data_IF_537718300666
#
_entry.id   IF_537718300666
#
_cell.length_a   1.000
_cell.length_b   1.000
_cell.length_c   1.000
_cell.angle_alpha   90.00
_cell.angle_beta   90.00
_cell.angle_gamma   90.00
#
_symmetry.space_group_name_H-M   'P 1'
#
loop_
_entity.id
_entity.type
_entity.pdbx_description
1 polymer ?
#
# COMPACT_ATOMS: atom_id res chain seq x y z
N UNK A 1 39.85 17.74 -25.81
CA UNK A 1 38.42 16.42 -25.66
C UNK A 1 39.17 15.17 -24.82
N UNK A 2 40.06 14.87 -23.94
CA UNK A 2 40.89 13.67 -23.61
C UNK A 2 40.91 13.43 -22.07
N UNK A 3 40.31 14.59 -21.28
CA UNK A 3 40.69 14.63 -19.51
C UNK A 3 38.98 13.72 -19.49
N UNK A 4 39.20 12.82 -18.70
CA UNK A 4 38.22 12.36 -17.80
C UNK A 4 37.54 13.39 -17.12
N UNK A 5 37.94 13.85 -16.58
CA UNK A 5 37.33 15.00 -15.79
C UNK A 5 36.42 15.90 -16.40
N UNK A 6 36.60 16.48 -17.84
CA UNK A 6 36.00 17.25 -18.91
C UNK A 6 34.48 16.35 -18.92
N UNK A 7 34.87 14.63 -19.09
CA UNK A 7 33.57 13.90 -20.05
C UNK A 7 32.70 13.90 -17.92
N UNK A 8 33.28 13.61 -17.23
CA UNK A 8 32.30 13.38 -15.87
C UNK A 8 31.60 14.52 -15.36
N UNK A 9 32.12 15.75 -15.88
CA UNK A 9 31.46 16.95 -15.54
C UNK A 9 30.70 17.59 -16.35
N UNK A 10 30.77 16.98 -18.05
CA UNK A 10 29.82 17.42 -19.08
C UNK A 10 28.56 16.32 -18.84
N UNK A 11 29.04 14.70 -18.62
CA UNK A 11 27.72 13.87 -17.67
C UNK A 11 26.73 14.02 -17.01
N UNK A 12 27.58 15.09 -15.63
CA UNK A 12 26.79 15.49 -14.75
C UNK A 12 25.81 16.75 -15.13
N UNK A 13 26.38 17.83 -15.50
CA UNK A 13 25.81 18.88 -16.30
C UNK A 13 24.53 18.65 -17.24
N UNK A 14 24.39 17.74 -17.98
CA UNK A 14 24.00 17.20 -19.05
C UNK A 14 22.86 16.20 -18.44
N UNK A 15 22.92 15.65 -17.07
CA UNK A 15 22.25 14.68 -16.85
C UNK A 15 21.45 15.42 -15.69
N UNK A 16 21.82 16.06 -14.44
CA UNK A 16 21.48 16.88 -13.74
C UNK A 16 20.67 17.98 -14.01
N UNK A 17 21.11 19.20 -14.82
CA UNK A 17 20.83 20.08 -16.05
C UNK A 17 19.78 20.29 -16.90
N UNK A 18 19.87 18.71 -17.80
CA UNK A 18 18.68 18.96 -18.60
C UNK A 18 18.02 17.45 -18.61
N UNK A 19 18.57 16.50 -18.88
CA UNK A 19 17.66 15.42 -19.02
C UNK A 19 17.06 14.79 -17.98
N UNK A 20 17.72 14.55 -16.79
CA UNK A 20 16.01 14.32 -15.71
C UNK A 20 15.45 15.67 -15.49
N UNK A 21 15.89 16.72 -15.60
CA UNK A 21 14.34 17.94 -15.27
C UNK A 21 13.44 17.64 -16.53
N UNK A 22 13.89 17.13 -17.71
CA UNK A 22 13.12 17.09 -18.71
C UNK A 22 12.64 15.87 -18.67
N UNK A 23 13.04 14.74 -18.40
CA UNK A 23 12.15 13.34 -18.27
C UNK A 23 11.35 13.18 -16.91
N UNK A 24 11.87 13.90 -16.02
CA UNK A 24 11.41 13.43 -14.42
C UNK A 24 10.26 14.66 -13.64
N UNK A 25 10.35 15.75 -14.79
CA UNK A 25 9.44 16.89 -14.42
C UNK A 25 7.76 16.04 -14.53
N UNK A 26 7.36 14.69 -14.63
CA UNK A 26 5.85 14.89 -14.63
C UNK A 26 5.77 13.53 -13.48
N UNK A 27 7.49 13.04 -12.62
CA UNK A 27 7.19 12.25 -11.98
C UNK A 27 7.11 12.65 -10.43
N UNK A 28 5.39 12.08 -9.96
CA UNK A 28 5.45 12.94 -8.82
C UNK A 28 6.01 12.52 -7.09
N UNK A 29 6.87 12.97 -6.89
CA UNK A 29 7.49 13.40 -5.65
C UNK A 29 8.83 13.03 -6.32
N UNK A 30 9.22 13.11 -7.82
CA UNK A 30 10.79 13.08 -7.91
C UNK A 30 10.88 14.64 -7.40
N UNK A 31 12.36 15.21 -6.90
CA UNK A 31 13.09 16.47 -6.86
C UNK A 31 13.10 17.29 -8.38
N UNK A 32 12.70 16.90 -9.05
CA UNK A 32 11.90 17.29 -11.02
C UNK A 32 11.10 17.89 -10.66
N UNK A 33 10.24 17.07 -10.19
CA UNK A 33 8.56 17.61 -10.25
C UNK A 33 8.42 18.93 -10.20
N UNK A 34 7.81 19.34 -11.15
CA UNK A 34 7.39 20.91 -11.21
C UNK A 34 5.93 21.11 -10.86
N UNK A 35 5.99 20.93 -9.84
CA UNK A 35 4.27 21.23 -8.74
C UNK A 35 3.53 22.37 -9.44
N UNK A 36 4.74 23.53 -9.98
CA UNK A 36 3.05 24.64 -10.51
C UNK A 36 2.59 24.16 -12.01
N UNK A 37 3.37 22.90 -12.47
CA UNK A 37 2.62 22.83 -13.75
C UNK A 37 1.93 21.85 -13.80
N UNK A 38 2.16 20.51 -12.98
CA UNK A 38 1.54 19.24 -13.13
C UNK A 38 0.65 18.66 -12.09
N UNK A 39 0.66 19.81 -10.84
CA UNK A 39 0.40 19.32 -9.45
C UNK A 39 -1.75 18.78 -10.05
N UNK A 40 -2.10 20.19 -10.33
CA UNK A 40 -3.76 20.88 -10.69
C UNK A 40 -4.13 19.93 -11.61
N UNK A 41 -3.51 19.37 -12.87
CA UNK A 41 -4.22 18.72 -13.97
C UNK A 41 -3.92 17.28 -13.45
N UNK A 42 -2.77 16.84 -13.15
CA UNK A 42 -2.57 14.79 -12.64
C UNK A 42 -3.74 14.98 -11.50
N UNK A 43 -3.77 15.91 -10.59
CA UNK A 43 -5.14 15.61 -9.68
C UNK A 43 -6.30 15.49 -10.34
N UNK A 44 -6.76 16.30 -11.12
CA UNK A 44 -7.98 16.38 -12.13
C UNK A 44 -8.11 15.09 -12.87
N UNK A 45 -7.05 14.93 -13.95
CA UNK A 45 -6.75 13.07 -14.42
C UNK A 45 -7.26 11.84 -13.33
N UNK A 46 -6.28 12.12 -12.08
CA UNK A 46 -6.73 11.13 -11.33
C UNK A 46 -8.24 11.03 -10.96
N UNK A 47 -8.75 12.46 -10.18
CA UNK A 47 -10.21 12.52 -10.09
C UNK A 47 -10.92 11.82 -10.93
N UNK A 48 -10.87 11.89 -12.56
CA UNK A 48 -11.79 11.48 -13.95
C UNK A 48 -11.68 10.18 -14.06
N UNK A 49 -10.11 9.61 -13.88
CA UNK A 49 -9.79 8.45 -14.14
C UNK A 49 -10.59 7.61 -12.45
N UNK A 50 -10.66 8.31 -11.45
CA UNK A 50 -10.96 7.32 -10.31
C UNK A 50 -12.73 7.21 -10.50
N UNK A 51 -12.93 8.11 -10.95
CA UNK A 51 -14.47 8.10 -11.03
C UNK A 51 -15.04 7.46 -12.59
N UNK A 52 -14.28 7.63 -13.13
CA UNK A 52 -14.45 6.23 -14.34
C UNK A 52 -14.16 4.70 -13.88
N UNK A 53 -13.20 4.27 -12.98
CA UNK A 53 -12.83 3.29 -12.08
C UNK A 53 -13.92 2.89 -11.51
N UNK A 54 -14.59 3.45 -10.75
CA UNK A 54 -16.02 3.76 -9.38
C UNK A 54 -16.86 3.37 -10.49
N UNK A 55 -17.18 3.70 -11.53
CA UNK A 55 -18.21 4.27 -12.54
C UNK A 55 -18.06 2.24 -13.49
N UNK A 56 -16.78 1.95 -13.85
CA UNK A 56 -16.80 0.58 -14.22
C UNK A 56 -16.96 -0.54 -13.32
N UNK A 57 -16.65 -0.67 -11.75
CA UNK A 57 -17.10 -1.38 -10.56
C UNK A 57 -18.46 -1.45 -10.45
N UNK A 58 -19.30 -0.19 -10.50
CA UNK A 58 -20.46 -0.24 -10.22
C UNK A 58 -21.00 -0.91 -11.62
N UNK A 59 -20.77 -0.87 -12.87
CA UNK A 59 -21.63 -1.79 -14.12
C UNK A 59 -21.39 -3.22 -13.66
N UNK A 60 -19.82 -3.63 -13.14
CA UNK A 60 -19.17 -5.01 -13.13
C UNK A 60 -20.30 -5.26 -11.87
N UNK A 61 -20.50 -5.26 -11.04
CA UNK A 61 -21.01 -5.70 -9.80
C UNK A 61 -22.81 -5.74 -10.37
N UNK A 62 -23.60 -5.10 -11.30
CA UNK A 62 -24.66 -5.30 -11.75
C UNK A 62 -24.91 -5.75 -13.23
N UNK A 63 -24.08 -6.14 -13.66
CA UNK A 63 -24.06 -7.29 -14.96
C UNK A 63 -23.77 -8.48 -14.05
N UNK A 64 -23.54 -8.49 -12.95
CA UNK A 64 -23.27 -9.92 -12.09
C UNK A 64 -24.43 -10.23 -11.44
N UNK A 65 -25.19 -9.24 -11.34
CA UNK A 65 -26.86 -9.53 -10.83
C UNK A 65 -27.52 -9.74 -11.98
N UNK A 66 -27.24 -9.65 -13.28
CA UNK A 66 -27.98 -9.80 -14.27
C UNK A 66 -28.48 -11.80 -14.27
N UNK A 67 -29.28 -12.54 -14.35
CA UNK A 67 -29.21 -13.89 -13.95
C UNK A 67 -28.41 -14.88 -14.68
N UNK A 68 -27.14 -15.20 -13.61
CA UNK A 68 -26.70 -16.17 -13.55
C UNK A 68 -27.00 -16.67 -12.27
N UNK A 69 -28.00 -17.40 -12.42
CA UNK A 69 -28.68 -18.20 -10.98
C UNK A 69 -27.77 -19.55 -11.28
N UNK A 70 -26.37 -19.67 -10.99
CA UNK A 70 -25.55 -20.90 -10.37
C UNK A 70 -25.47 -20.62 -9.02
N UNK A 71 -26.54 -21.67 -8.63
CA UNK A 71 -26.48 -21.83 -6.85
C UNK A 71 -25.44 -21.28 -6.25
N UNK A 72 -25.84 -20.95 -5.05
CA UNK A 72 -24.81 -20.43 -3.81
C UNK A 72 -23.69 -21.81 -4.31
N UNK A 73 -22.77 -22.54 -4.88
CA UNK A 73 -21.57 -22.79 -4.24
C UNK A 73 -21.41 -23.05 -2.56
N UNK A 74 -21.77 -24.50 -1.69
CA UNK A 74 -21.87 -24.47 -1.04
C UNK A 74 -21.62 -24.14 0.31
N UNK A 75 -21.98 -23.17 1.28
CA UNK A 75 -21.48 -22.99 2.18
C UNK A 75 -20.64 -24.36 2.70
N UNK A 76 -19.54 -24.69 2.66
CA UNK A 76 -18.97 -25.70 3.55
C UNK A 76 -18.11 -24.98 4.20
N UNK A 77 -18.31 -24.91 5.55
CA UNK A 77 -17.70 -24.28 6.42
C UNK A 77 -16.45 -24.58 6.46
N UNK A 78 -15.62 -24.20 5.70
CA UNK A 78 -13.96 -24.22 5.89
C UNK A 78 -13.62 -23.14 5.96
N UNK A 79 -12.55 -23.38 7.41
CA UNK A 79 -11.64 -22.01 8.12
C UNK A 79 -11.31 -21.73 6.68
N UNK A 80 -10.51 -20.01 6.52
CA UNK A 80 -10.16 -19.35 5.74
C UNK A 80 -8.72 -19.80 6.16
N UNK A 81 -8.12 -19.62 4.81
CA UNK A 81 -6.83 -19.39 5.11
C UNK A 81 -5.99 -17.95 5.27
N UNK A 82 -7.27 -17.39 4.38
CA UNK A 82 -7.09 -15.74 3.82
C UNK A 82 -8.52 -14.96 3.92
N UNK A 83 -8.75 -14.39 4.89
CA UNK A 83 -9.94 -14.06 4.95
C UNK A 83 -9.48 -12.39 4.84
N UNK A 84 -9.81 -11.59 3.56
CA UNK A 84 -9.74 -9.65 2.99
C UNK A 84 -10.91 -9.26 3.81
N UNK A 85 -11.17 -8.59 4.65
CA UNK A 85 -11.66 -7.97 5.24
C UNK A 85 -11.57 -6.40 5.00
N UNK A 86 -12.76 -5.87 4.30
CA UNK A 86 -13.27 -4.44 3.76
C UNK A 86 -13.66 -3.83 4.48
N UNK A 87 -12.64 -3.23 5.35
CA UNK A 87 -13.54 -1.50 6.06
C UNK A 87 -14.03 -0.52 5.39
N UNK A 88 -15.38 0.00 5.68
CA UNK A 88 -16.56 0.77 4.49
C UNK A 88 -16.80 1.53 5.17
N UNK A 89 -17.17 2.50 5.02
CA UNK A 89 -17.78 3.86 5.37
C UNK A 89 -18.84 4.69 4.23
N UNK A 90 -19.49 5.39 4.12
CA UNK A 90 -20.09 6.41 3.04
C UNK A 90 -19.55 7.26 3.06
N UNK A 91 -18.87 7.62 1.68
CA UNK A 91 -18.12 8.74 0.89
C UNK A 91 -19.05 9.49 0.04
N UNK A 92 -18.48 9.89 -1.11
CA UNK A 92 -18.88 10.56 -2.03
C UNK A 92 -19.57 9.76 -2.97
N UNK A 93 -20.85 9.34 -3.23
CA UNK A 93 -21.45 8.68 -4.08
C UNK A 93 -20.73 8.43 -5.23
N UNK A 94 -20.17 9.40 -6.18
CA UNK A 94 -19.32 9.40 -7.93
C UNK A 94 -18.24 8.63 -7.77
N UNK A 95 -17.30 7.73 -6.92
CA UNK A 95 -16.04 7.60 -6.66
C UNK A 95 -16.59 6.21 -6.37
N UNK A 96 -17.78 5.97 -5.86
CA UNK A 96 -17.76 4.44 -5.78
C UNK A 96 -16.23 3.18 -5.17
N UNK A 97 -15.82 4.05 -4.28
CA UNK A 97 -14.28 3.49 -3.82
C UNK A 97 -14.07 1.75 -3.49
N UNK A 98 -15.85 1.25 -2.59
CA UNK A 98 -15.55 0.54 -1.44
C UNK A 98 -15.65 -0.22 -3.04
N UNK A 99 -16.59 -0.67 -3.99
CA UNK A 99 -16.77 -1.06 -5.00
C UNK A 99 -15.70 -1.03 -6.03
N UNK A 100 -14.56 0.12 -6.14
CA UNK A 100 -12.97 -0.64 -6.79
C UNK A 100 -12.71 -1.75 -6.46
N UNK A 101 -12.47 -1.66 -4.91
CA UNK A 101 -11.58 -2.28 -3.71
C UNK A 101 -12.36 -3.73 -4.30
N UNK A 102 -13.58 -3.96 -3.82
CA UNK A 102 -14.51 -5.29 -4.33
C UNK A 102 -14.23 -5.89 -5.40
N UNK A 103 -14.12 -5.44 -6.41
CA UNK A 103 -14.22 -5.63 -8.00
C UNK A 103 -13.12 -6.37 -8.16
N UNK A 104 -11.85 -5.38 -7.89
CA UNK A 104 -10.22 -6.25 -8.09
C UNK A 104 -10.22 -6.90 -7.32
N UNK A 105 -10.36 -7.06 -6.05
CA UNK A 105 -10.52 -8.32 -4.80
C UNK A 105 -11.32 -9.66 -6.37
N UNK A 106 -12.05 -9.23 -6.38
CA UNK A 106 -13.48 -10.01 -6.99
C UNK A 106 -12.47 -11.01 -8.03
N UNK A 107 -12.27 -9.83 -9.30
CA UNK A 107 -11.65 -10.50 -10.38
C UNK A 107 -10.21 -11.22 -10.14
N UNK A 108 -9.57 -10.89 -8.91
CA UNK A 108 -8.36 -11.09 -8.80
C UNK A 108 -8.34 -12.61 -8.20
N UNK A 109 -9.08 -12.96 -7.57
CA UNK A 109 -9.67 -14.22 -7.00
C UNK A 109 -9.94 -14.79 -7.66
N UNK A 110 -10.73 -14.49 -8.95
CA UNK A 110 -11.45 -15.47 -9.56
C UNK A 110 -9.81 -15.85 -10.38
N UNK A 111 -8.99 -15.42 -11.38
CA UNK A 111 -8.02 -15.23 -11.75
C UNK A 111 -7.04 -16.36 -11.17
N UNK A 112 -7.21 -16.01 -9.74
CA UNK A 112 -5.84 -16.95 -8.89
C UNK A 112 -6.58 -18.06 -8.86
N UNK A 113 -7.71 -18.73 -9.47
CA UNK A 113 -8.76 -19.87 -9.34
C UNK A 113 -8.27 -20.88 -8.20
N UNK A 114 -7.54 -22.16 -8.47
CA UNK A 114 -7.54 -23.11 -7.56
C UNK A 114 -6.91 -22.51 -6.19
N UNK A 115 -5.96 -21.99 -6.52
CA UNK A 115 -4.40 -21.93 -5.39
C UNK A 115 -5.14 -20.59 -4.32
N UNK A 116 -6.33 -19.74 -4.56
CA UNK A 116 -6.89 -18.75 -3.85
C UNK A 116 -8.65 -19.32 -2.95
N UNK A 117 -8.29 -21.16 -3.55
CA UNK A 117 -9.88 -21.44 -2.61
C UNK A 117 -10.41 -20.92 -1.23
N UNK A 118 -8.95 -21.15 -0.83
CA UNK A 118 -9.50 -20.74 1.06
C UNK A 118 -9.27 -19.31 0.85
N UNK A 119 -9.56 -18.23 0.35
CA UNK A 119 -9.45 -17.10 0.37
C UNK A 119 -10.88 -16.24 0.26
N UNK A 120 -11.39 -15.90 1.66
CA UNK A 120 -12.72 -15.11 1.48
C UNK A 120 -12.83 -13.90 1.72
N UNK A 121 -13.78 -13.09 0.81
CA UNK A 121 -13.89 -11.72 1.28
C UNK A 121 -15.28 -11.37 2.48
N UNK A 122 -14.38 -10.23 3.24
CA UNK A 122 -16.11 -10.37 3.84
C UNK A 122 -16.00 -8.82 4.26
N UNK A 123 -17.29 -7.87 3.95
CA UNK A 123 -17.01 -6.46 3.94
C UNK A 123 -17.48 -6.24 5.90
N UNK A 124 -17.24 -5.36 6.14
CA UNK A 124 -17.03 -4.66 7.37
C UNK A 124 -17.83 -3.33 7.59
N UNK A 125 -19.16 -2.69 7.40
CA UNK A 125 -19.87 -1.53 7.27
C UNK A 125 -20.01 -0.72 8.61
N UNK A 126 -18.93 -0.03 8.83
CA UNK A 126 -18.87 1.08 9.71
C UNK A 126 -19.48 2.13 9.62
N UNK A 127 -20.32 2.62 8.75
CA UNK A 127 -21.59 3.63 8.40
C UNK A 127 -22.57 3.77 9.78
N UNK A 128 -22.81 4.83 10.80
CA UNK A 128 -23.67 5.22 11.84
C UNK A 128 -24.90 4.59 11.12
N UNK A 129 -25.02 5.15 9.89
CA UNK A 129 -26.92 4.60 9.39
C UNK A 129 -26.32 3.70 7.97
N UNK A 130 -26.29 2.27 8.31
CA UNK A 130 -26.05 1.39 7.41
C UNK A 130 -26.94 1.31 5.94
N UNK A 131 -28.25 2.08 6.52
CA UNK A 131 -29.54 2.06 4.97
C UNK A 131 -28.56 3.27 4.07
N UNK A 132 -28.21 4.08 4.46
CA UNK A 132 -27.51 4.97 3.44
C UNK A 132 -26.19 4.70 2.40
N UNK A 133 -25.97 3.75 3.15
CA UNK A 133 -24.48 3.11 2.18
C UNK A 133 -25.05 2.41 0.74
N UNK A 134 -25.09 2.86 -0.49
CA UNK A 134 -25.84 2.28 -1.38
C UNK A 134 -24.81 1.22 -1.89
N UNK A 135 -23.65 1.68 -1.90
CA UNK A 135 -22.71 0.66 -2.84
C UNK A 135 -22.26 -0.90 -1.56
N UNK A 136 -22.57 -0.47 -0.39
CA UNK A 136 -22.95 -1.71 0.52
C UNK A 136 -23.95 -2.48 -0.25
N UNK A 137 -24.61 -1.95 -0.04
CA UNK A 137 -26.48 -2.73 -0.59
C UNK A 137 -26.18 -3.76 -1.53
N UNK A 138 -25.49 -3.05 -2.71
CA UNK A 138 -25.81 -3.70 -3.98
C UNK A 138 -24.36 -5.30 -3.50
N UNK A 139 -23.30 -4.61 -2.67
CA UNK A 139 -22.19 -5.40 -2.62
C UNK A 139 -23.05 -6.76 -1.47
N UNK A 140 -23.43 -6.43 -0.36
CA UNK A 140 -24.24 -7.45 0.55
C UNK A 140 -24.91 -8.08 -0.45
N UNK A 141 -25.26 -8.61 -1.57
CA UNK A 141 -25.71 -9.62 -2.91
C UNK A 141 -24.29 -10.49 -3.38
N UNK A 142 -23.43 -10.28 -3.29
CA UNK A 142 -22.07 -11.25 -3.38
C UNK A 142 -21.10 -11.04 -2.39
N UNK A 143 -21.21 -10.45 -1.04
CA UNK A 143 -20.52 -10.88 0.13
C UNK A 143 -20.85 -11.02 1.06
N UNK A 144 -20.55 -12.16 2.14
CA UNK A 144 -21.02 -11.77 3.34
C UNK A 144 -20.45 -10.39 3.97
N UNK A 145 -21.50 -10.19 5.22
CA UNK A 145 -21.62 -8.34 5.56
C UNK A 145 -21.44 -8.80 7.12
N UNK A 146 -21.11 -7.67 8.22
CA UNK A 146 -21.36 -7.46 9.27
C UNK A 146 -20.97 -6.22 9.17
N UNK A 147 -21.99 -5.13 9.93
CA UNK A 147 -22.37 -4.01 9.93
C UNK A 147 -22.20 -3.58 11.59
N UNK A 148 -21.67 -2.60 11.74
CA UNK A 148 -21.82 -2.19 13.22
C UNK A 148 -22.86 -1.11 13.44
N UNK A 149 -23.66 -1.35 13.57
CA UNK A 149 -25.41 -0.75 13.72
C UNK A 149 -24.92 -0.13 15.24
N UNK A 150 -25.33 1.45 14.84
CA UNK A 150 -25.25 2.28 16.07
C UNK A 150 -26.56 2.97 15.67
N UNK A 151 -27.63 2.56 14.99
CA UNK A 151 -28.93 3.10 14.69
C UNK A 151 -29.46 2.67 16.61
N UNK A 152 -30.02 4.26 16.73
CA UNK A 152 -30.58 4.37 18.33
C UNK A 152 -29.67 4.50 19.55
N UNK A 153 -28.51 4.45 19.24
CA UNK A 153 -27.38 4.97 20.26
C UNK A 153 -27.24 6.13 20.05
N UNK A 154 -27.56 7.22 20.75
CA UNK A 154 -26.78 8.60 20.88
C UNK A 154 -25.56 9.28 20.97
N UNK A 155 -25.22 9.44 19.44
CA UNK A 155 -23.46 9.77 19.32
C UNK A 155 -22.99 10.70 20.24
N UNK A 156 -22.14 9.57 20.77
CA UNK A 156 -21.28 10.23 22.00
C UNK A 156 -20.83 11.50 21.88
N UNK A 157 -21.04 12.92 21.72
CA UNK A 157 -20.62 14.25 21.00
C UNK A 157 -18.96 14.20 21.35
N UNK A 158 -18.60 13.51 22.95
CA UNK A 158 -16.88 13.58 23.56
C UNK A 158 -16.56 12.32 21.88
N UNK A 159 -16.83 11.45 21.39
CA UNK A 159 -16.19 10.47 20.75
C UNK A 159 -15.64 11.31 19.73
N UNK A 160 -14.13 11.73 19.41
CA UNK A 160 -13.12 12.21 18.65
C UNK A 160 -13.26 11.16 17.47
N UNK A 161 -12.99 11.87 16.24
CA UNK A 161 -13.25 10.49 15.11
C UNK A 161 -11.79 9.89 14.54
N UNK A 162 -11.09 10.28 15.73
CA UNK A 162 -9.90 9.07 15.59
C UNK A 162 -9.81 8.09 16.03
N UNK A 163 -10.88 8.54 17.34
CA UNK A 163 -10.98 7.25 18.07
C UNK A 163 -12.46 6.15 17.71
N UNK A 164 -13.16 6.89 16.65
CA UNK A 164 -14.66 6.47 16.25
C UNK A 164 -13.71 5.30 14.78
N UNK A 165 -12.68 5.95 14.48
CA UNK A 165 -11.64 4.75 12.97
C UNK A 165 -11.13 3.76 13.94
N UNK A 166 -10.24 4.35 15.32
CA UNK A 166 -9.71 2.86 15.98
C UNK A 166 -11.19 2.00 16.15
N UNK A 167 -12.21 2.34 16.64
CA UNK A 167 -12.99 1.62 17.55
C UNK A 167 -13.48 0.75 16.31
N UNK A 168 -13.60 0.85 15.13
CA UNK A 168 -14.26 0.55 13.63
C UNK A 168 -13.20 -0.60 13.36
N UNK A 169 -12.35 0.10 12.96
CA UNK A 169 -11.48 -0.74 13.03
C UNK A 169 -11.00 -2.17 13.59
N UNK A 170 -11.31 -1.77 15.34
CA UNK A 170 -10.95 -2.63 16.25
C UNK A 170 -12.62 -3.73 15.97
N UNK A 171 -13.54 -2.97 15.61
CA UNK A 171 -15.14 -4.05 15.29
C UNK A 171 -14.96 -5.14 14.22
N UNK A 172 -14.04 -4.27 12.99
CA UNK A 172 -14.00 -5.61 11.92
C UNK A 172 -12.97 -6.13 12.35
N UNK A 173 -11.64 -6.21 13.03
CA UNK A 173 -10.78 -7.29 13.20
C UNK A 173 -11.73 -8.32 14.10
N UNK A 174 -12.31 -7.83 15.24
CA UNK A 174 -12.90 -8.87 16.52
C UNK A 174 -14.15 -9.67 15.40
N UNK A 175 -14.75 -8.87 15.04
CA UNK A 175 -15.84 -9.58 13.87
C UNK A 175 -15.35 -10.84 12.54
N UNK A 176 -13.89 -10.27 12.15
CA UNK A 176 -13.09 -11.03 10.96
C UNK A 176 -12.45 -12.72 12.26
N UNK A 177 -12.55 -12.37 13.27
CA UNK A 177 -11.65 -13.97 14.30
C UNK A 177 -13.18 -14.19 14.68
N UNK A 178 -14.35 -13.84 14.56
CA UNK A 178 -15.49 -14.34 15.45
C UNK A 178 -16.35 -15.39 14.68
N UNK A 179 -16.20 -14.58 13.24
CA UNK A 179 -17.61 -15.11 12.37
C UNK A 179 -16.69 -16.44 11.46
N UNK A 180 -15.07 -15.76 11.51
CA UNK A 180 -14.75 -17.07 10.47
C UNK A 180 -13.66 -17.66 11.07
N UNK A 181 -13.02 -17.44 11.66
CA UNK A 181 -11.79 -17.70 12.82
C UNK A 181 -10.64 -17.89 11.38
N UNK A 182 -10.21 -17.46 10.65
CA UNK A 182 -9.20 -17.32 9.54
C UNK A 182 -8.10 -17.22 10.19
N UNK A 183 -7.14 -18.33 9.45
CA UNK A 183 -5.44 -18.60 9.60
C UNK A 183 -5.19 -17.29 9.47
N UNK A 184 -5.02 -16.13 8.52
CA UNK A 184 -4.49 -15.29 8.30
C UNK A 184 -5.82 -13.98 7.59
N UNK A 185 -5.56 -12.26 8.33
CA UNK A 185 -6.82 -11.39 8.27
C UNK A 185 -6.14 -10.57 7.34
N UNK A 186 -6.20 -9.93 6.33
CA UNK A 186 -6.25 -9.24 5.57
C UNK A 186 -6.99 -7.78 5.80
N UNK A 187 -6.50 -7.37 6.43
CA UNK A 187 -8.17 -6.17 6.63
C UNK A 187 -6.92 -4.50 5.49
N UNK A 188 -8.35 -4.08 5.00
CA UNK A 188 -8.16 -2.68 4.14
C UNK A 188 -9.07 -2.40 3.87
N UNK A 189 -8.38 -0.69 4.36
CA UNK A 189 -9.76 0.71 3.84
C UNK A 189 -10.18 0.43 2.24
N UNK A 190 -11.36 1.07 2.13
CA UNK A 190 -12.36 1.12 1.08
C UNK A 190 -11.95 2.04 -0.10
N UNK A 191 -10.96 2.32 0.37
CA UNK A 191 -9.82 3.28 -0.88
C UNK A 191 -8.51 2.57 -1.23
N UNK A 192 -8.08 1.43 -0.79
CA UNK A 192 -7.06 0.65 -1.29
C UNK A 192 -6.99 -0.66 -1.83
N UNK A 193 -7.00 -0.04 -3.03
CA UNK A 193 -7.36 -0.95 -4.51
C UNK A 193 -5.92 -1.93 -4.62
N UNK A 194 -6.56 -3.44 -4.62
CA UNK A 194 -5.33 -4.63 -5.05
C UNK A 194 -4.43 -4.22 -6.28
N UNK A 195 -2.83 -4.30 -6.01
CA UNK A 195 -2.34 -4.62 -6.95
C UNK A 195 -2.41 -5.82 -7.70
N UNK A 196 -1.99 -6.68 -9.18
CA UNK A 196 -2.78 -7.60 -9.96
C UNK A 196 -1.75 -8.61 -9.13
N UNK A 197 -0.34 -8.61 -8.33
CA UNK A 197 0.01 -9.75 -8.55
C UNK A 197 0.22 -10.04 -6.74
N UNK A 198 -1.37 -8.83 -6.00
CA UNK A 198 -0.97 -9.38 -4.57
C UNK A 198 -1.32 -10.54 -4.13
N UNK A 199 -1.90 -11.59 -4.71
CA UNK A 199 -1.95 -12.84 -4.30
C UNK A 199 -0.50 -13.82 -4.39
N UNK A 200 -0.48 -13.62 -5.73
CA UNK A 200 0.64 -14.08 -6.23
C UNK A 200 1.96 -14.16 -4.86
N UNK A 201 2.13 -12.71 -4.36
CA UNK A 201 3.17 -12.39 -3.78
C UNK A 201 3.05 -12.56 -2.27
N UNK A 202 1.78 -11.80 -1.83
CA UNK A 202 1.20 -12.93 -0.53
C UNK A 202 1.38 -14.52 -0.10
N UNK A 203 1.14 -15.19 -1.36
CA UNK A 203 1.22 -16.91 -1.24
C UNK A 203 2.79 -17.22 -0.87
N UNK A 204 3.48 -16.24 -1.92
CA UNK A 204 4.97 -16.49 -1.57
C UNK A 204 5.68 -16.40 -0.25
N UNK A 205 5.08 -14.93 -0.08
CA UNK A 205 5.31 -14.41 1.79
C UNK A 205 5.16 -15.50 2.65
N UNK A 206 3.84 -15.88 2.73
CA UNK A 206 3.31 -17.06 3.66
C UNK A 206 3.78 -17.93 3.95
N UNK A 207 4.31 -18.52 2.78
CA UNK A 207 5.00 -19.91 2.55
C UNK A 207 6.44 -19.78 2.74
N UNK A 208 7.20 -18.96 1.91
CA UNK A 208 8.47 -19.07 1.83
C UNK A 208 9.35 -17.97 2.94
N UNK A 209 8.69 -16.79 3.46
CA UNK A 209 9.24 -15.90 4.46
C UNK A 209 8.64 -16.03 5.90
N UNK A 210 7.15 -15.81 5.76
CA UNK A 210 6.33 -16.29 7.49
C UNK A 210 6.71 -17.06 7.96
N UNK A 211 7.38 -17.98 7.85
CA UNK A 211 7.75 -19.33 8.07
C UNK A 211 9.28 -19.39 9.09
N UNK A 212 9.71 -18.07 8.88
CA UNK A 212 10.98 -17.59 9.31
C UNK A 212 10.75 -17.62 11.38
N UNK A 213 10.96 -17.42 12.56
CA UNK A 213 10.77 -17.28 13.63
C UNK A 213 10.43 -15.74 14.05
N UNK A 214 11.46 -14.85 13.31
CA UNK A 214 11.31 -13.36 13.54
C UNK A 214 10.43 -12.65 12.97
N UNK A 215 9.80 -13.47 12.04
CA UNK A 215 8.27 -12.86 11.00
C UNK A 215 7.55 -13.35 11.24
N UNK A 216 7.14 -14.42 12.10
CA UNK A 216 6.35 -15.29 12.15
C UNK A 216 5.24 -14.68 13.50
N UNK A 217 6.31 -14.42 14.16
CA UNK A 217 5.34 -13.86 15.51
C UNK A 217 5.25 -12.30 15.67
N UNK A 218 5.12 -11.32 14.67
CA UNK A 218 5.12 -10.16 13.96
C UNK A 218 3.74 -10.17 14.27
N UNK A 219 3.47 -8.57 15.09
CA UNK A 219 2.27 -8.22 15.45
C UNK A 219 1.41 -7.78 13.98
N UNK A 220 2.14 -7.12 12.79
CA UNK A 220 1.25 -7.39 11.70
C UNK A 220 2.13 -6.79 10.11
N UNK A 221 1.99 -7.14 9.38
CA UNK A 221 2.59 -6.95 8.25
C UNK A 221 1.95 -5.85 7.37
N UNK A 222 2.59 -4.30 6.99
CA UNK A 222 1.73 -3.63 5.90
C UNK A 222 2.27 -3.40 4.57
N UNK A 223 0.85 -3.56 4.06
CA UNK A 223 0.95 -3.96 2.53
C UNK A 223 1.00 -2.35 1.59
N UNK A 224 1.17 -1.40 2.52
CA UNK A 224 1.22 0.14 1.96
C UNK A 224 2.27 0.60 2.77
N UNK A 225 2.94 1.80 2.08
CA UNK A 225 3.42 2.96 2.78
C UNK A 225 3.48 4.08 1.89
N UNK A 226 3.22 5.40 2.42
CA UNK A 226 3.35 6.45 1.15
C UNK A 226 4.60 6.42 0.52
N UNK A 227 4.44 6.93 -1.07
CA UNK A 227 5.39 7.04 -1.84
C UNK A 227 6.08 8.29 -1.66
N UNK A 228 5.99 9.25 -1.05
CA UNK A 228 6.49 10.47 -0.62
C UNK A 228 7.90 10.22 0.96
N UNK A 229 7.22 9.28 1.53
CA UNK A 229 8.11 9.50 2.72
C UNK A 229 9.37 8.29 2.72
N UNK A 230 9.02 7.29 1.57
CA UNK A 230 10.38 6.43 0.91
C UNK A 230 11.30 6.39 0.20
N UNK A 231 12.08 8.00 0.87
CA UNK A 231 13.22 8.67 0.27
C UNK A 231 14.09 7.66 0.56
N UNK A 232 15.71 7.73 -0.30
CA UNK A 232 16.57 6.92 1.03
C UNK A 232 16.95 7.91 1.78
N UNK A 233 17.58 9.18 1.76
CA UNK A 233 17.40 10.19 3.04
C UNK A 233 16.52 10.41 3.89
N UNK A 234 15.99 8.96 4.42
CA UNK A 234 14.93 9.37 5.82
C UNK A 234 16.15 8.12 6.56
N UNK A 235 16.26 8.55 7.50
CA UNK A 235 17.09 7.85 8.98
C UNK A 235 16.53 6.35 9.23
N UNK A 236 16.42 5.59 8.20
CA UNK A 236 16.49 4.26 8.34
C UNK A 236 17.70 3.28 7.58
N UNK A 237 17.95 2.75 8.46
CA UNK A 237 19.39 1.79 8.37
C UNK A 237 19.23 0.96 7.03
N UNK A 238 18.39 0.38 7.07
CA UNK A 238 17.82 -0.47 5.48
C UNK A 238 18.12 0.59 4.38
N UNK A 239 17.76 1.21 4.33
CA UNK A 239 17.08 1.92 3.36
C UNK A 239 18.56 2.86 2.90
N UNK A 240 19.55 3.33 3.78
CA UNK A 240 20.68 3.98 3.56
C UNK A 240 21.76 2.77 3.10
N UNK A 241 21.63 1.35 3.41
CA UNK A 241 22.53 0.31 3.03
C UNK A 241 21.68 -0.52 1.70
N UNK A 242 20.70 -0.44 1.24
CA UNK A 242 20.47 0.15 -0.41
C UNK A 242 21.20 0.66 -1.08
N UNK A 243 20.98 1.93 -0.56
CA UNK A 243 21.50 2.80 -1.32
C UNK A 243 22.67 3.54 -1.68
N UNK A 244 23.44 2.29 -0.54
CA UNK A 244 25.30 2.40 -0.81
C UNK A 244 25.61 0.78 -1.79
N UNK A 245 24.30 -0.08 -1.54
CA UNK A 245 24.31 -1.25 -2.57
C UNK A 245 24.40 -0.61 -3.91
N UNK A 246 23.50 -0.15 -4.07
CA UNK A 246 23.16 0.53 -5.59
C UNK A 246 24.13 1.17 -6.01
N UNK A 247 24.96 1.97 -5.29
CA UNK A 247 26.16 2.79 -5.55
C UNK A 247 27.60 1.78 -5.89
N UNK A 248 27.75 0.69 -5.03
CA UNK A 248 28.53 -0.33 -4.92
C UNK A 248 28.69 -1.03 -6.09
N UNK A 249 27.42 -1.45 -6.45
CA UNK A 249 27.51 -2.00 -7.79
C UNK A 249 27.12 -1.31 -8.89
N UNK A 250 26.56 -0.10 -9.64
CA UNK A 250 26.84 0.47 -9.92
C UNK A 250 27.93 1.26 -10.65
N UNK A 251 28.80 1.11 -9.40
CA UNK A 251 29.79 2.43 -9.54
C UNK A 251 30.96 1.24 -10.63
N UNK A 252 31.62 0.23 -9.87
CA UNK A 252 32.55 -0.57 -11.10
C UNK A 252 31.68 -0.87 -12.33
N UNK A 253 30.09 -1.01 -12.69
CA UNK A 253 29.75 -1.52 -13.95
C UNK A 253 29.88 -0.44 -14.73
N UNK A 254 29.49 0.87 -14.40
CA UNK A 254 29.62 2.05 -15.46
C UNK A 254 30.88 2.46 -15.53
N UNK A 255 32.25 2.24 -14.66
CA UNK A 255 32.94 2.68 -14.67
C UNK A 255 33.63 1.29 -16.00
N UNK A 256 33.14 0.32 -16.15
CA UNK A 256 33.36 -0.95 -17.05
C UNK A 256 33.15 -0.36 -18.78
N UNK A 257 32.09 0.18 -18.15
CA UNK A 257 31.24 0.51 -19.84
C UNK A 257 31.64 2.16 -20.14
N UNK A 258 32.60 2.81 -18.94
CA UNK A 258 33.10 3.57 -19.47
C UNK A 258 34.26 3.74 -20.02
N UNK A 259 34.89 2.68 -19.43
CA UNK A 259 36.38 2.29 -19.85
C UNK A 259 36.17 1.95 -21.12
N UNK A 260 35.75 0.71 -21.35
CA UNK A 260 35.22 0.34 -22.90
C UNK A 260 34.49 1.11 -24.18
N UNK A 261 33.94 2.20 -23.90
CA UNK A 261 33.76 3.13 -24.63
C UNK A 261 34.60 4.04 -24.49
N UNK A 262 35.38 4.49 -24.24
CA UNK A 262 37.23 5.18 -24.22
C UNK A 262 38.23 4.35 -24.58
N UNK A 263 38.43 3.30 -24.90
CA UNK A 263 39.40 2.52 -25.08
C UNK A 263 40.01 2.33 -23.62
N UNK A 264 39.61 2.61 -22.35
CA UNK A 264 40.66 2.63 -20.85
C UNK A 264 40.79 1.28 -20.52
N UNK A 265 41.65 0.75 -20.39
CA UNK A 265 42.28 -0.48 -20.27
C UNK A 265 42.43 -0.68 -18.33
N UNK A 266 42.00 0.13 -17.57
CA UNK A 266 41.70 -0.11 -16.19
C UNK A 266 40.85 0.42 -15.65
N UNK A 267 40.35 -0.21 -14.39
CA UNK A 267 39.60 0.33 -13.41
C UNK A 267 39.99 1.23 -12.71
N UNK A 268 39.59 2.42 -12.55
CA UNK A 268 39.85 3.97 -11.65
C UNK A 268 39.35 3.77 -10.91
N UNK A 269 39.70 3.64 -9.25
CA UNK A 269 39.05 3.85 -8.01
C UNK A 269 38.40 5.54 -8.33
N UNK A 270 39.13 6.38 -8.44
CA UNK A 270 38.49 7.71 -8.76
C UNK A 270 36.74 7.90 -9.41
N UNK A 271 37.09 7.05 -10.21
CA UNK A 271 35.75 7.25 -11.53
C UNK A 271 34.73 5.94 -11.35
N UNK A 272 35.13 4.73 -10.66
CA UNK A 272 34.34 3.97 -9.66
C UNK A 272 33.93 5.02 -8.63
N UNK A 273 34.35 5.71 -7.58
CA UNK A 273 33.95 6.63 -6.88
C UNK A 273 32.37 7.35 -7.05
N UNK A 274 33.19 7.91 -8.37
CA UNK A 274 32.51 9.04 -9.02
C UNK A 274 31.08 8.38 -9.69
N UNK A 275 31.08 7.02 -10.21
CA UNK A 275 29.71 6.75 -11.09
C UNK A 275 29.03 6.02 -9.57
N UNK A 276 29.75 5.73 -8.46
CA UNK A 276 29.08 5.51 -7.27
C UNK A 276 28.00 6.39 -7.09
N UNK A 277 28.43 7.59 -6.45
CA UNK A 277 27.81 8.85 -5.87
C UNK A 277 26.91 9.20 -7.17
N UNK A 278 27.62 9.28 -7.91
CA UNK A 278 26.31 9.83 -9.37
C UNK A 278 25.03 8.83 -9.02
N UNK A 279 25.29 7.54 -8.97
CA UNK A 279 24.44 6.72 -9.65
C UNK A 279 23.24 6.74 -8.09
N UNK A 280 23.93 6.84 -6.76
CA UNK A 280 23.32 7.33 -5.89
C UNK A 280 22.39 8.51 -5.34
N UNK A 281 22.88 9.72 -6.42
CA UNK A 281 22.41 10.99 -6.30
C UNK A 281 20.99 11.13 -7.31
N UNK A 282 21.67 10.07 -8.28
CA UNK A 282 20.23 10.28 -9.23
C UNK A 282 18.95 9.20 -8.95
N UNK A 283 19.43 7.94 -8.15
CA UNK A 283 18.49 7.49 -7.83
C UNK A 283 17.41 8.17 -6.91
N UNK A 284 17.85 9.09 -5.74
CA UNK A 284 17.56 9.94 -4.65
C UNK A 284 16.71 10.93 -5.46
N UNK A 285 17.66 11.39 -6.17
CA UNK A 285 16.77 12.49 -6.91
C UNK A 285 15.33 12.15 -7.99
N UNK A 286 15.83 10.64 -8.79
CA UNK A 286 14.47 10.73 -9.66
C UNK A 286 13.20 10.51 -8.10
N UNK A 287 13.55 9.33 -7.03
CA UNK A 287 12.95 8.41 -6.14
C UNK A 287 12.91 7.51 -6.52
N UNK A 288 13.03 6.55 -4.78
CA UNK A 288 13.42 5.38 -4.59
C UNK A 288 12.10 4.56 -5.12
N UNK A 289 11.36 4.95 -4.63
CA UNK A 289 10.03 4.08 -5.18
C UNK A 289 9.78 3.58 -6.54
N UNK A 290 10.23 4.38 -7.08
CA UNK A 290 10.01 4.15 -8.69
C UNK A 290 11.40 2.88 -8.69
N UNK A 291 12.27 3.11 -8.30
CA UNK A 291 13.17 2.06 -8.49
C UNK A 291 12.63 0.51 -7.46
N UNK A 292 12.11 0.58 -6.80
CA UNK A 292 10.89 -0.27 -6.12
C UNK A 292 10.16 -0.64 -7.13
N UNK A 293 9.84 -0.29 -8.22
CA UNK A 293 8.53 -1.12 -9.25
C UNK A 293 8.97 -2.44 -10.04
N UNK A 294 10.71 -1.91 -9.90
CA UNK A 294 11.67 -3.14 -10.55
C UNK A 294 11.69 -4.16 -9.70
N UNK A 295 11.11 -4.14 -8.21
CA UNK A 295 11.03 -5.61 -7.64
C UNK A 295 9.89 -6.53 -7.90
N UNK A 296 8.92 -6.10 -8.70
CA UNK A 296 7.45 -6.40 -8.80
C UNK A 296 7.66 -7.82 -10.02
N UNK A 297 8.90 -7.07 -10.97
CA UNK A 297 9.20 -8.51 -11.68
C UNK A 297 8.95 -10.02 -11.30
N UNK A 298 9.46 -10.17 -9.93
CA UNK A 298 9.09 -11.62 -9.18
C UNK A 298 8.78 -11.26 -8.12
N UNK A 299 7.94 -12.17 -7.48
CA UNK A 299 8.01 -12.79 -6.40
C UNK A 299 8.57 -12.58 -5.00
N UNK A 300 10.06 -13.23 -5.15
CA UNK A 300 11.11 -13.59 -4.30
C UNK A 300 11.91 -11.98 -4.57
N UNK A 301 11.77 -11.11 -5.10
CA UNK A 301 12.23 -9.91 -5.02
C UNK A 301 11.86 -8.63 -4.22
N UNK A 302 10.56 -9.42 -4.02
CA UNK A 302 9.90 -8.11 -2.82
C UNK A 302 10.65 -8.15 -1.23
N UNK A 303 10.91 -7.14 -0.67
CA UNK A 303 11.80 -7.09 0.78
C UNK A 303 10.50 -6.94 1.41
N UNK A 304 11.04 -7.11 2.79
CA UNK A 304 10.46 -7.25 3.83
C UNK A 304 11.10 -6.37 4.77
N UNK A 305 10.51 -5.21 5.25
CA UNK A 305 12.21 -4.42 6.17
C UNK A 305 11.05 -4.14 7.31
N UNK A 306 11.20 -3.30 8.32
CA UNK A 306 10.80 -2.69 9.76
C UNK A 306 9.99 -1.70 8.99
N UNK A 307 8.69 -1.50 9.88
CA UNK A 307 8.13 -0.75 10.13
C UNK A 307 8.00 0.82 10.07
N UNK A 308 7.01 1.62 9.55
CA UNK A 308 7.35 3.33 10.60
C UNK A 308 6.19 3.93 10.91
N UNK A 309 5.78 4.77 11.49
CA UNK A 309 5.17 5.34 11.75
C UNK A 309 3.66 5.38 11.13
N UNK A 310 3.67 6.11 9.78
CA UNK A 310 2.70 6.01 9.28
C UNK A 310 2.02 4.90 8.37
N UNK A 311 0.51 5.09 8.68
CA UNK A 311 -0.16 4.82 7.38
C UNK A 311 -0.57 3.63 7.61
N UNK A 312 -1.93 3.09 7.74
CA UNK A 312 -3.20 1.44 7.32
C UNK A 312 -4.11 1.32 6.87
N UNK A 313 -3.56 1.71 5.33
CA UNK A 313 -5.05 1.26 4.66
C UNK A 313 -4.94 -0.40 4.17
N UNK A 314 -3.67 -0.84 4.50
CA UNK A 314 -3.95 -2.58 3.93
C UNK A 314 -2.43 -3.07 5.37
N UNK A 315 -3.54 -4.22 5.83
CA UNK A 315 -2.97 -4.59 6.87
C UNK A 315 -3.02 -6.09 6.98
N UNK A 316 -1.80 -6.52 6.86
CA UNK A 316 -1.98 -8.43 7.04
C UNK A 316 -1.61 -8.86 8.82
N UNK A 317 -2.38 -9.02 9.14
CA UNK A 317 -2.42 -10.04 10.50
C UNK A 317 -2.30 -11.60 10.41
N UNK A 318 -1.85 -12.50 11.06
CA UNK A 318 -2.49 -14.06 11.85
C UNK A 318 -3.50 -13.75 12.97
N UNK A 319 -3.89 -14.90 12.76
CA UNK A 319 -5.19 -14.88 14.13
C UNK A 319 -4.70 -14.47 15.47
N UNK A 320 -3.26 -15.33 15.71
CA UNK A 320 -2.54 -14.61 17.04
C UNK A 320 -2.27 -13.66 17.28
N UNK A 321 -1.81 -12.82 16.13
CA UNK A 321 -0.98 -11.43 16.28
C UNK A 321 -2.77 -10.65 15.87
N UNK A 322 -3.60 -10.39 15.05
CA UNK A 322 -4.84 -9.86 15.50
C UNK A 322 -6.08 -9.71 16.94
N UNK A 323 -5.41 -10.82 17.40
CA UNK A 323 -6.00 -11.23 18.98
C UNK A 323 -4.79 -10.27 20.25
N UNK A 324 -3.57 -10.38 19.94
CA UNK A 324 -3.02 -9.31 20.77
C UNK A 324 -3.15 -7.81 20.16
N UNK A 325 -3.49 -7.13 19.03
CA UNK A 325 -3.59 -6.03 18.26
C UNK A 325 -4.72 -5.77 19.00
N UNK A 326 -5.72 -6.04 19.05
CA UNK A 326 -7.11 -6.28 19.65
C UNK A 326 -7.36 -5.67 20.96
N UNK A 327 -6.13 -6.95 21.50
CA UNK A 327 -6.32 -6.76 23.44
C UNK A 327 -5.37 -4.92 23.33
N UNK A 328 -4.47 -4.99 22.82
CA UNK A 328 -3.79 -2.87 22.65
C UNK A 328 -4.62 -2.28 22.46
N UNK A 329 -4.91 -2.43 21.02
CA UNK A 329 -5.99 -1.62 20.97
C UNK A 329 -6.66 -1.10 21.75
N UNK A 330 -7.80 -1.94 22.23
CA UNK A 330 -8.28 -1.65 23.44
C UNK A 330 -8.16 -0.99 24.46
N UNK A 331 -7.17 -0.84 25.14
CA UNK A 331 -6.54 -0.34 26.13
C UNK A 331 -5.67 1.23 25.97
N UNK A 332 -6.19 1.30 24.59
CA UNK A 332 -5.37 2.99 24.19
C UNK A 332 -6.55 3.57 23.72
N UNK A 333 -6.53 5.16 24.04
CA UNK A 333 -7.33 6.07 23.33
C UNK A 333 -6.46 6.98 22.39
N UNK A 334 -7.56 6.88 21.27
CA UNK A 334 -7.12 7.93 19.69
C UNK A 334 -7.25 9.12 20.00
N UNK A 335 -6.74 9.96 19.42
CA UNK A 335 -6.43 11.81 19.80
C UNK A 335 -6.02 12.67 18.29
N UNK A 336 -6.29 13.60 18.27
CA UNK A 336 -5.44 14.61 16.90
C UNK A 336 -4.40 14.16 17.76
N UNK A 337 -3.48 14.12 16.47
CA UNK A 337 -2.07 13.69 16.43
C UNK A 337 -1.16 12.31 17.04
N UNK A 338 -2.68 11.85 17.12
CA UNK A 338 -2.31 9.88 18.16
C UNK A 338 -3.16 9.35 17.24
N UNK A 339 -3.51 9.23 15.84
CA UNK A 339 -4.34 8.09 15.78
C UNK A 339 -4.12 6.84 15.55
N UNK A 340 -4.65 6.27 14.90
CA UNK A 340 -5.12 4.30 15.04
C UNK A 340 -3.40 4.09 14.49
N UNK A 341 -2.61 4.35 13.38
CA UNK A 341 -1.85 3.81 12.98
C UNK A 341 -0.58 4.20 13.71
N UNK A 342 -0.01 5.66 14.40
CA UNK A 342 0.75 6.04 15.36
C UNK A 342 0.39 5.03 17.05
N UNK A 343 -1.01 4.60 17.28
CA UNK A 343 -1.22 3.91 18.42
C UNK A 343 -0.39 2.28 18.01
N UNK A 344 -0.52 2.00 16.54
CA UNK A 344 -0.07 0.79 16.55
C UNK A 344 1.24 0.71 16.32
N UNK A 345 1.89 2.10 15.50
CA UNK A 345 3.64 2.23 15.69
C UNK A 345 4.19 1.86 17.10
N UNK A 346 3.14 2.86 17.92
CA UNK A 346 3.94 2.95 19.67
C UNK A 346 3.72 1.96 20.48
N UNK A 347 3.03 0.50 19.92
CA UNK A 347 2.91 -0.56 20.54
C UNK A 347 3.56 -1.39 20.44
N UNK A 348 4.81 -1.37 19.28
CA UNK A 348 5.97 -1.76 19.06
C UNK A 348 6.96 -2.03 19.93
N UNK A 349 7.34 -1.06 20.45
CA UNK A 349 7.98 -0.63 21.63
C UNK A 349 7.74 -1.07 22.45
N UNK A 350 6.38 -0.44 22.68
CA UNK A 350 5.95 -0.27 24.72
C UNK A 350 5.75 -1.77 25.18
N UNK A 351 5.34 -2.57 23.87
CA UNK A 351 4.82 -4.22 24.23
C UNK A 351 5.80 -5.39 23.77
N UNK A 352 7.05 -4.90 23.21
CA UNK A 352 8.35 -5.49 22.51
C UNK A 352 8.07 -6.45 21.31
N UNK A 353 6.75 -6.02 20.37
CA UNK A 353 6.40 -6.59 19.10
C UNK A 353 7.18 -5.79 18.42
N UNK A 354 7.20 -6.53 16.96
CA UNK A 354 8.09 -6.17 15.77
C UNK A 354 6.55 -6.53 14.74
N UNK A 355 6.86 -5.63 13.78
CA UNK A 355 6.00 -5.31 12.64
C UNK A 355 7.03 -4.70 11.56
N UNK A 356 6.45 -5.18 10.40
CA UNK A 356 6.95 -5.47 8.94
C UNK A 356 6.28 -4.79 7.73
N UNK A 357 6.79 -4.09 6.46
CA UNK A 357 6.27 -3.61 5.86
C UNK A 357 6.79 -4.41 4.70
N UNK A 358 6.10 -4.94 3.64
CA UNK A 358 6.31 -5.27 2.54
C UNK A 358 6.38 -4.14 1.00
N UNK A 359 7.59 -4.52 0.34
CA UNK A 359 8.20 -3.18 -0.57
C UNK A 359 8.27 -3.75 -1.97
N UNK A 360 7.52 -3.73 -2.79
CA UNK A 360 6.74 -2.43 -3.14
C UNK A 360 5.43 -2.75 -2.49
N UNK A 361 4.55 -1.73 -2.55
CA UNK A 361 3.27 -1.43 -1.81
C UNK A 361 2.39 -2.36 -2.67
N UNK A 362 1.81 -4.00 -1.88
CA UNK A 362 0.78 -4.40 -2.90
C UNK A 362 -0.64 -4.19 -2.76
N UNK A 363 -1.29 -2.53 -2.41
CA UNK A 363 -2.17 -1.83 -2.67
C UNK A 363 -1.80 -0.68 -3.32
N UNK A 364 -2.53 0.01 -4.02
CA UNK A 364 -2.47 1.55 -4.08
C UNK A 364 -3.80 2.28 -3.35
N UNK A 365 -3.33 3.56 -2.45
CA UNK A 365 -3.97 4.38 -2.16
C UNK A 365 -5.24 5.38 -3.04
N UNK A 366 -6.42 5.04 -3.42
CA UNK A 366 -7.15 6.02 -4.61
C UNK A 366 -7.93 7.33 -4.12
N UNK A 367 -7.85 7.18 -2.07
CA UNK A 367 -8.78 8.02 -1.77
C UNK A 367 -8.21 9.27 -1.47
N UNK A 368 -8.83 9.83 -2.04
CA UNK A 368 -8.74 11.69 -2.17
C UNK A 368 -9.75 12.43 -1.08
N UNK A 369 -10.72 11.98 -1.21
CA UNK A 369 -12.10 12.28 -0.24
C UNK A 369 -11.78 11.71 1.36
N UNK A 370 -11.56 12.14 2.30
CA UNK A 370 -11.23 11.09 2.92
C UNK A 370 -12.74 11.77 4.23
N UNK A 371 -13.08 10.66 4.96
CA UNK A 371 -14.42 11.24 5.52
C UNK A 371 -13.81 11.56 7.12
N UNK A 372 -12.32 11.71 7.06
CA UNK A 372 -12.08 12.82 8.35
C UNK A 372 -12.13 14.04 7.88
N UNK A 373 -11.73 14.60 6.82
CA UNK A 373 -11.25 15.99 6.46
C UNK A 373 -12.74 16.56 5.08
N UNK A 374 -13.39 17.59 5.32
CA UNK A 374 -14.44 18.31 4.11
C UNK A 374 -13.20 18.53 3.66
N UNK A 375 -12.24 18.18 1.95
CA UNK A 375 -12.11 19.58 1.58
C UNK A 375 -12.74 18.57 -0.01
N UNK A 376 -13.13 19.87 -0.71
CA UNK A 376 -13.60 20.32 -1.90
C UNK A 376 -12.68 19.91 -3.35
N UNK A 377 -11.51 20.34 -2.60
CA UNK A 377 -10.71 20.37 -4.10
C UNK A 377 -9.33 19.47 -3.34
N UNK A 378 -9.46 17.78 -3.50
CA UNK A 378 -8.22 17.43 -3.25
C UNK A 378 -7.11 17.03 -3.86
N UNK A 379 -5.57 17.04 -3.33
CA UNK A 379 -4.51 17.12 -4.44
C UNK A 379 -3.56 16.02 -4.20
N UNK A 380 -2.69 15.14 -4.96
CA UNK A 380 -1.98 14.19 -4.90
C UNK A 380 -0.71 14.57 -4.13
N UNK A 381 -1.19 15.40 -3.07
CA UNK A 381 0.11 15.27 -2.04
C UNK A 381 0.88 14.60 -1.22
#
# INVERSE_FOLDING_TARGET
WSSPFIHLLTLTVVTFGVLAPLICHRLLHSYFYLRHWHLNPMSQEFLEQNQQEGQAALHYFEKLQIPNASEPSGRDAFQPLLLVTIITVQRRNDFHYVLQVASRFHHLLQKCGARCRRHHILLCNVESDPSSHQDVRLLSSFFPMVSRDRTGENPDPRLNQFEKEKQDYVFCLEQSLLVYNPEYILIVEDDAVPEEEIFTVLQHLLLARFSKPYLRDALYFKLYHPERLQRYFNPEPMRILEWLGLGMFLGPMLNCVYSWATGRSRLSWPIVLFFALYSMALSELVGRHYMLELRRLAPPLYNIVPVTECCTPAMLFSAASARRALSYLKELHCRQGFAKDIALYSLLHRKGENAYVVEPNLVRHVGMYSSLRANDNPKLL
#
